data_IF_327815730904
#
_entry.id   IF_327815730904
#
_cell.length_a   1.000
_cell.length_b   1.000
_cell.length_c   1.000
_cell.angle_alpha   90.00
_cell.angle_beta   90.00
_cell.angle_gamma   90.00
#
_symmetry.space_group_name_H-M   'P 1'
#
loop_
_entity.id
_entity.type
_entity.pdbx_description
1 polymer ?
#
# COMPACT_ATOMS: atom_id res chain seq x y z
N UNK A 1 -9.32 6.20 2.08
CA UNK A 1 -9.34 4.74 2.53
C UNK A 1 -8.47 4.93 4.05
N UNK A 2 -8.82 4.94 4.72
CA UNK A 2 -7.80 4.73 5.86
C UNK A 2 -7.94 3.65 6.37
N UNK A 3 -8.53 2.08 6.07
CA UNK A 3 -8.11 0.58 6.22
C UNK A 3 -6.84 0.01 6.30
N UNK A 4 -5.73 0.59 5.18
CA UNK A 4 -4.57 0.25 5.34
C UNK A 4 -3.69 0.43 6.28
N UNK A 5 -4.35 1.53 7.20
CA UNK A 5 -3.02 2.02 7.93
C UNK A 5 -3.76 2.19 9.26
N UNK A 6 -4.43 0.94 10.15
CA UNK A 6 -4.48 0.21 10.80
C UNK A 6 -3.71 -0.99 11.38
N UNK A 7 -3.01 -1.69 12.29
CA UNK A 7 -2.47 -2.89 12.53
C UNK A 7 -3.59 -3.83 11.71
N UNK A 8 -2.61 -4.74 11.12
CA UNK A 8 -3.35 -6.01 10.47
C UNK A 8 -4.11 -6.33 11.04
N UNK A 9 -4.41 -6.95 12.24
CA UNK A 9 -5.07 -7.64 13.26
C UNK A 9 -6.69 -6.96 13.40
N UNK A 10 -6.32 -5.45 13.38
CA UNK A 10 -7.66 -4.53 13.57
C UNK A 10 -8.35 -4.83 12.19
N UNK A 11 -7.59 -4.98 11.16
CA UNK A 11 -8.40 -5.13 9.71
C UNK A 11 -9.35 -5.37 9.67
N UNK A 12 -9.66 -7.28 9.86
CA UNK A 12 -11.48 -8.02 10.01
C UNK A 12 -12.23 -7.48 10.52
N UNK A 13 -11.99 -6.98 12.26
CA UNK A 13 -13.06 -6.85 13.66
C UNK A 13 -13.54 -5.47 12.47
N UNK A 14 -12.79 -4.55 12.07
CA UNK A 14 -13.43 -3.35 11.37
C UNK A 14 -14.21 -3.58 10.68
N UNK A 15 -13.67 -4.55 9.70
CA UNK A 15 -14.84 -4.68 8.75
C UNK A 15 -16.28 -5.81 8.88
N UNK A 16 -15.95 -6.40 9.70
CA UNK A 16 -17.06 -6.87 10.37
C UNK A 16 -18.33 -6.19 10.98
N UNK A 17 -17.46 -5.22 11.94
CA UNK A 17 -18.43 -4.10 12.39
C UNK A 17 -19.13 -3.07 11.51
N UNK A 18 -18.68 -2.63 9.93
CA UNK A 18 -18.56 -2.01 9.21
C UNK A 18 -19.82 -2.74 8.26
N UNK A 19 -19.86 -4.09 8.38
CA UNK A 19 -21.01 -5.18 7.65
C UNK A 19 -21.96 -5.41 8.19
N UNK A 20 -21.55 -5.49 9.56
CA UNK A 20 -22.20 -6.21 10.64
C UNK A 20 -24.41 -5.82 10.67
N UNK A 21 -24.69 -4.69 9.95
CA UNK A 21 -25.70 -4.13 9.85
C UNK A 21 -26.30 -4.57 7.92
N UNK A 22 -25.44 -4.99 7.10
CA UNK A 22 -25.97 -5.02 5.83
C UNK A 22 -27.02 -6.25 5.56
N UNK A 23 -27.71 -5.54 4.69
CA UNK A 23 -29.44 -6.19 4.29
C UNK A 23 -29.63 -6.29 2.66
N UNK A 24 -28.82 -5.57 2.21
CA UNK A 24 -28.85 -5.62 0.74
C UNK A 24 -27.51 -6.50 0.00
N UNK A 25 -28.77 -7.35 -1.17
CA UNK A 25 -27.36 -8.16 -1.47
C UNK A 25 -26.57 -7.81 -2.66
N UNK A 26 -26.37 -6.90 -2.48
CA UNK A 26 -25.19 -6.51 -3.69
C UNK A 26 -24.39 -5.94 -2.98
N UNK A 27 -24.18 -5.57 -1.30
CA UNK A 27 -23.55 -5.20 -0.55
C UNK A 27 -22.59 -6.40 0.32
N UNK A 28 -23.60 -7.25 0.09
CA UNK A 28 -23.56 -8.59 0.74
C UNK A 28 -22.34 -9.21 -0.21
N UNK A 29 -22.55 -8.89 -1.81
CA UNK A 29 -21.83 -10.10 -2.56
C UNK A 29 -20.48 -8.93 -2.51
N UNK A 30 -20.28 -7.18 -2.42
CA UNK A 30 -19.25 -6.81 -2.45
C UNK A 30 -18.47 -7.18 -1.32
N UNK A 31 -19.21 -7.08 0.34
CA UNK A 31 -18.31 -7.81 1.06
C UNK A 31 -17.64 -8.93 1.00
N UNK A 32 -18.51 -10.16 0.34
CA UNK A 32 -17.61 -11.39 0.29
C UNK A 32 -16.48 -11.32 -0.64
N UNK A 33 -16.81 -10.62 -1.79
CA UNK A 33 -15.69 -10.28 -2.40
C UNK A 33 -14.67 -9.64 -1.54
N UNK A 34 -14.69 -8.63 -1.05
CA UNK A 34 -13.55 -7.92 0.41
C UNK A 34 -13.22 -8.81 1.20
N UNK A 35 -13.34 -9.59 1.92
CA UNK A 35 -13.29 -10.78 2.26
C UNK A 35 -12.73 -11.83 1.35
N UNK A 36 -12.84 -12.42 0.45
CA UNK A 36 -12.45 -12.98 -0.30
C UNK A 36 -11.27 -12.92 -0.77
N UNK A 37 -10.78 -11.84 -1.18
CA UNK A 37 -9.72 -11.32 -2.56
C UNK A 37 -8.95 -10.53 -1.42
N UNK A 38 -8.92 -9.31 -0.05
CA UNK A 38 -8.27 -8.56 0.41
C UNK A 38 -8.34 -8.64 2.08
N UNK A 39 -8.71 -10.17 2.47
CA UNK A 39 -8.51 -10.76 3.97
C UNK A 39 -8.04 -12.07 4.08
N UNK A 40 -8.88 -12.79 3.36
CA UNK A 40 -8.24 -14.01 3.37
C UNK A 40 -7.46 -14.85 2.34
N UNK A 41 -7.26 -14.22 1.14
CA UNK A 41 -6.43 -14.30 0.12
C UNK A 41 -4.83 -14.96 0.39
N UNK A 42 -4.88 -16.02 0.12
CA UNK A 42 -3.48 -16.46 0.02
C UNK A 42 -2.31 -15.72 -1.21
N UNK A 43 -2.97 -14.94 -1.95
CA UNK A 43 -1.87 -13.60 -2.79
C UNK A 43 -2.02 -12.54 -2.26
N UNK A 44 -2.99 -11.74 -1.93
CA UNK A 44 -3.06 -10.76 -1.63
C UNK A 44 -3.21 -10.70 0.03
N UNK A 45 -2.72 -11.25 0.38
CA UNK A 45 -2.42 -11.01 2.02
C UNK A 45 -2.77 -9.47 3.23
N UNK A 46 -3.08 -9.41 3.85
CA UNK A 46 -3.26 -8.03 4.67
C UNK A 46 -1.73 -7.45 4.76
N UNK A 47 -0.80 -8.16 5.29
CA UNK A 47 0.07 -7.55 5.32
C UNK A 47 0.62 -7.39 4.14
N UNK A 48 0.69 -8.03 2.89
CA UNK A 48 1.31 -7.21 1.41
C UNK A 48 0.98 -6.24 1.14
N UNK A 49 -0.66 -5.58 1.57
CA UNK A 49 -1.12 -4.10 1.22
C UNK A 49 -1.39 -3.40 2.31
N UNK A 50 -1.18 -4.02 3.79
CA UNK A 50 -0.84 -2.79 4.56
C UNK A 50 -0.12 -1.66 4.87
N UNK A 51 -0.45 -0.70 5.11
CA UNK A 51 0.70 0.60 4.94
C UNK A 51 0.89 0.76 6.47
N UNK A 52 0.31 0.35 7.82
CA UNK A 52 0.48 0.41 9.31
C UNK A 52 2.11 0.59 9.05
N UNK A 53 2.87 1.04 9.96
CA UNK A 53 4.35 1.15 10.35
C UNK A 53 5.17 0.87 9.07
N UNK A 54 4.99 1.08 7.72
CA UNK A 54 5.42 1.27 6.76
C UNK A 54 6.06 2.71 6.22
N UNK A 55 7.23 3.01 5.81
CA UNK A 55 7.93 3.74 5.69
C UNK A 55 7.22 4.63 3.93
N UNK A 56 7.30 3.63 3.33
CA UNK A 56 6.51 3.30 2.02
C UNK A 56 5.26 3.01 1.61
N UNK A 57 4.45 4.19 1.42
CA UNK A 57 3.04 3.66 1.68
C UNK A 57 2.10 3.98 0.30
N UNK A 58 2.74 4.10 -1.20
CA UNK A 58 2.41 4.44 -2.06
C UNK A 58 2.99 2.91 -2.98
N UNK A 59 2.50 2.67 -4.20
CA UNK A 59 2.46 2.07 -5.31
C UNK A 59 3.82 2.98 -6.21
N UNK A 60 3.69 4.19 -6.30
CA UNK A 60 4.42 4.75 -7.03
C UNK A 60 5.58 4.24 -7.89
N UNK A 61 6.15 3.42 -6.77
CA UNK A 61 8.15 2.99 -7.75
C UNK A 61 7.20 1.52 -8.46
N UNK A 62 5.79 0.88 -8.44
CA UNK A 62 5.43 0.17 -8.91
C UNK A 62 4.74 0.55 -10.46
N UNK A 63 4.22 1.88 -10.30
CA UNK A 63 3.42 2.25 -11.15
C UNK A 63 4.27 2.63 -12.20
N UNK A 64 5.21 3.99 -11.50
CA UNK A 64 6.83 4.03 -12.29
C UNK A 64 7.16 3.18 -13.02
N UNK A 65 7.30 2.24 -12.60
CA UNK A 65 7.99 0.77 -13.57
C UNK A 65 7.21 0.37 -14.58
N UNK A 66 5.75 0.41 -14.15
CA UNK A 66 4.69 -0.08 -15.23
C UNK A 66 4.47 0.98 -16.58
N UNK A 67 4.94 2.23 -16.27
CA UNK A 67 4.69 3.44 -17.19
C UNK A 67 6.16 3.34 -17.85
N UNK A 68 7.00 2.77 -17.31
CA UNK A 68 8.90 2.92 -18.63
C UNK A 68 8.19 1.64 -19.21
N UNK A 69 7.78 0.54 -18.71
CA UNK A 69 7.38 -0.59 -19.08
C UNK A 69 6.43 -0.43 -20.40
N UNK A 70 5.42 -0.04 -19.78
CA UNK A 70 4.53 0.39 -21.58
C UNK A 70 4.59 1.27 -22.39
N UNK A 71 5.94 2.61 -21.74
CA UNK A 71 6.22 3.55 -23.03
C UNK A 71 7.13 2.41 -23.77
N UNK A 72 7.66 1.76 -23.34
CA UNK A 72 8.31 0.63 -24.40
C UNK A 72 7.78 -0.17 -24.86
N UNK A 73 6.63 -0.68 -24.91
CA UNK A 73 5.86 -1.72 -25.62
C UNK A 73 5.14 -0.76 -26.28
N UNK A 74 5.11 0.39 -26.35
CA UNK A 74 4.30 1.10 -27.32
C UNK A 74 2.27 1.10 -27.32
N UNK A 75 1.94 0.62 -25.71
CA UNK A 75 0.70 -0.11 -25.69
C UNK A 75 0.30 -0.93 -26.40
N UNK A 76 1.32 -1.73 -26.67
CA UNK A 76 1.16 -3.08 -27.39
C UNK A 76 1.80 -4.30 -26.31
N UNK A 77 1.79 -5.42 -26.59
CA UNK A 77 2.48 -6.32 -25.36
C UNK A 77 3.71 -6.46 -26.69
N UNK A 78 4.72 -6.40 -26.10
CA UNK A 78 5.78 -7.18 -27.05
C UNK A 78 5.66 -8.26 -26.91
N UNK A 79 6.24 -9.14 -28.04
CA UNK A 79 6.78 -10.65 -28.13
C UNK A 79 8.01 -10.89 -27.35
N UNK A 80 7.89 -12.33 -26.48
CA UNK A 80 8.95 -12.52 -25.69
C UNK A 80 10.49 -12.16 -25.99
N UNK A 81 10.34 -12.55 -26.93
CA UNK A 81 12.08 -12.40 -27.37
C UNK A 81 12.58 -10.84 -27.69
N UNK A 82 11.36 -9.72 -27.68
CA UNK A 82 11.54 -8.11 -27.15
C UNK A 82 11.73 -8.07 -25.80
N UNK A 83 10.73 -8.66 -25.11
CA UNK A 83 10.63 -8.27 -23.82
C UNK A 83 11.38 -8.93 -22.85
N UNK A 84 12.30 -10.45 -22.77
CA UNK A 84 13.48 -10.80 -21.95
C UNK A 84 14.62 -10.00 -22.09
N UNK A 85 15.08 -9.49 -23.49
CA UNK A 85 16.28 -8.69 -23.38
C UNK A 85 16.02 -6.99 -22.64
N UNK A 86 14.84 -6.78 -22.68
CA UNK A 86 13.93 -5.31 -22.14
C UNK A 86 14.28 -5.35 -20.63
N UNK A 87 13.97 -6.67 -20.10
CA UNK A 87 13.59 -7.10 -18.63
C UNK A 87 14.93 -7.01 -17.82
N UNK A 88 15.78 -8.08 -19.12
CA UNK A 88 17.25 -8.66 -18.54
C UNK A 88 17.97 -7.01 -18.39
N UNK A 89 18.14 -5.61 -19.17
CA UNK A 89 18.66 -4.53 -19.48
C UNK A 89 17.71 -3.84 -18.32
N UNK A 90 16.93 -3.67 -17.86
CA UNK A 90 16.15 -2.73 -16.47
C UNK A 90 16.70 -3.50 -15.42
N UNK A 91 16.40 -4.78 -15.21
CA UNK A 91 17.34 -5.11 -14.07
C UNK A 91 18.97 -4.99 -13.58
N UNK A 92 19.38 -4.43 -14.71
CA UNK A 92 20.75 -4.73 -14.59
C UNK A 92 21.13 -2.78 -14.46
N UNK A 93 20.35 -2.09 -14.52
CA UNK A 93 20.41 -0.69 -14.36
C UNK A 93 20.03 -0.36 -12.92
N UNK A 94 20.14 -1.05 -11.90
CA UNK A 94 19.80 -0.73 -10.43
C UNK A 94 20.78 -1.68 -9.80
N UNK A 95 21.62 -1.94 -10.11
CA UNK A 95 23.19 -3.06 -9.19
C UNK A 95 23.40 -1.72 -8.14
N UNK A 96 23.79 -0.84 -8.24
CA UNK A 96 24.00 -0.08 -6.75
C UNK A 96 23.00 0.17 -5.78
N UNK A 97 21.59 0.30 -6.58
CA UNK A 97 21.09 0.26 -5.51
C UNK A 97 20.67 -1.16 -5.10
N UNK A 98 20.63 -2.08 -5.72
CA UNK A 98 20.26 -3.77 -5.08
C UNK A 98 21.26 -4.05 -4.10
N UNK A 99 22.85 -3.66 -4.52
CA UNK A 99 23.59 -3.42 -2.89
C UNK A 99 23.33 -2.41 -2.10
N UNK A 100 22.84 -1.66 -2.18
CA UNK A 100 22.41 -0.57 -1.09
C UNK A 100 20.74 -1.25 -0.06
N UNK A 101 19.83 -1.74 -1.12
CA UNK A 101 18.99 -2.41 -0.07
C UNK A 101 19.55 -3.65 0.22
N UNK A 102 20.23 -4.00 0.22
CA UNK A 102 20.49 -5.88 0.83
C UNK A 102 21.85 -5.48 1.89
N UNK A 103 22.35 -4.18 1.67
CA UNK A 103 23.37 -3.37 2.81
C UNK A 103 22.50 -2.87 4.08
N UNK A 104 20.97 -2.51 3.85
CA UNK A 104 19.99 -2.15 4.59
C UNK A 104 20.64 -0.05 4.20
N UNK A 105 21.70 -0.14 3.91
CA UNK A 105 22.17 1.30 3.13
C UNK A 105 21.47 2.45 2.30
N UNK A 106 20.20 1.82 2.14
CA UNK A 106 19.71 2.96 0.84
C UNK A 106 18.42 3.67 1.74
N UNK A 107 19.01 5.23 1.55
CA UNK A 107 18.56 6.29 2.01
C UNK A 107 18.07 7.09 0.62
N UNK A 108 16.01 6.77 0.94
CA UNK A 108 15.55 7.34 -0.08
C UNK A 108 15.00 9.10 0.38
N UNK A 109 15.44 9.96 -1.09
CA UNK A 109 15.29 11.09 -0.52
C UNK A 109 13.88 11.42 -0.97
N UNK A 110 13.47 11.87 0.75
CA UNK A 110 11.82 12.30 0.23
C UNK A 110 11.94 14.25 0.36
N UNK A 111 10.91 14.61 -0.57
CA UNK A 111 10.51 15.54 -0.07
C UNK A 111 9.69 16.12 1.43
N UNK A 112 10.44 17.29 1.48
CA UNK A 112 10.09 17.75 3.11
C UNK A 112 8.48 17.34 3.49
N UNK A 113 7.49 18.14 2.39
CA UNK A 113 5.97 17.32 2.44
C UNK A 113 5.54 15.90 3.07
N UNK A 114 6.09 15.34 1.78
CA UNK A 114 6.15 13.85 2.69
C UNK A 114 6.75 13.14 3.71
N UNK A 115 7.70 13.88 4.14
CA UNK A 115 8.60 13.55 5.43
C UNK A 115 7.52 13.91 6.66
N UNK A 116 7.27 15.39 6.24
CA UNK A 116 6.25 15.61 7.50
C UNK A 116 4.54 14.99 7.85
N UNK A 117 4.19 14.63 6.77
CA UNK A 117 3.21 13.41 6.70
C UNK A 117 3.43 12.03 7.46
N UNK A 118 4.77 11.71 6.67
CA UNK A 118 5.29 10.12 7.36
C UNK A 118 5.03 10.48 9.09
N UNK A 119 5.77 11.90 9.22
CA UNK A 119 5.64 12.06 10.78
C UNK A 119 5.00 12.09 11.78
N UNK A 120 4.01 12.72 10.74
CA UNK A 120 2.46 12.31 11.31
C UNK A 120 2.04 11.23 11.92
N UNK A 121 1.97 10.38 10.27
CA UNK A 121 1.40 9.14 10.50
C UNK A 121 1.86 8.10 11.73
N UNK A 122 3.27 8.74 11.75
CA UNK A 122 4.06 7.82 13.25
C UNK A 122 3.52 8.36 14.41
N UNK A 123 3.67 9.40 14.44
CA UNK A 123 3.35 9.95 16.19
C UNK A 123 1.66 9.60 16.47
N UNK A 124 0.31 9.33 15.09
CA UNK A 124 -0.72 8.88 15.28
C UNK A 124 -0.48 7.32 15.99
N UNK A 125 0.71 7.03 15.13
CA UNK A 125 0.57 5.49 15.41
C UNK A 125 1.32 5.09 16.75
N UNK A 126 2.13 5.76 16.96
CA UNK A 126 2.62 5.92 18.30
C UNK A 126 2.02 6.00 19.66
N UNK A 127 0.70 6.81 19.22
CA UNK A 127 -0.35 7.22 20.63
C UNK A 127 -1.16 6.37 20.46
N UNK A 128 -1.58 5.16 19.13
CA UNK A 128 -2.49 3.93 19.26
C UNK A 128 -1.60 2.69 20.41
N UNK A 129 -0.43 2.56 19.77
CA UNK A 129 0.78 2.19 20.31
C UNK A 129 0.36 2.08 21.68
N UNK A 130 0.40 3.25 22.57
CA UNK A 130 0.46 3.67 23.70
C UNK A 130 -1.03 3.44 24.48
N UNK A 131 -1.45 2.89 23.75
CA UNK A 131 -3.25 2.82 24.09
C UNK A 131 -4.18 4.13 24.55
N UNK A 132 -3.70 5.13 24.26
CA UNK A 132 -4.04 6.69 24.23
C UNK A 132 -5.03 6.79 23.26
N UNK A 133 -5.43 5.56 22.16
CA UNK A 133 -5.99 6.10 20.89
C UNK A 133 -6.33 4.76 20.77
N UNK A 134 -8.12 4.83 20.43
CA UNK A 134 -8.60 3.74 19.81
C UNK A 134 -8.63 3.25 18.53
N UNK A 135 -8.93 2.22 18.18
CA UNK A 135 -9.28 2.00 16.73
C UNK A 135 -10.14 2.97 15.77
N UNK A 136 -11.05 3.12 16.39
CA UNK A 136 -11.82 4.12 15.80
C UNK A 136 -11.43 5.80 15.43
N UNK A 137 -10.65 5.92 16.32
CA UNK A 137 -10.26 7.47 16.46
C UNK A 137 -9.01 7.43 16.06
N UNK A 138 -7.96 6.47 15.51
CA UNK A 138 -7.31 6.30 14.85
C UNK A 138 -7.75 6.23 13.20
N UNK A 139 -8.62 5.90 12.83
CA UNK A 139 -9.86 5.11 11.33
C UNK A 139 -9.99 6.91 11.14
N UNK A 140 -10.57 7.58 12.27
CA UNK A 140 -11.30 8.61 11.70
C UNK A 140 -9.94 10.06 11.05
N UNK A 141 -8.85 9.97 12.32
CA UNK A 141 -7.88 11.02 12.16
C UNK A 141 -7.00 10.58 10.67
N UNK A 142 -7.10 9.33 10.39
CA UNK A 142 -6.13 8.86 9.54
C UNK A 142 -7.04 9.61 8.15
N UNK A 143 -8.51 8.99 8.01
CA UNK A 143 -9.43 9.25 7.01
C UNK A 143 -9.25 10.96 6.49
N UNK A 144 -9.36 11.60 7.19
CA UNK A 144 -9.18 13.31 7.42
C UNK A 144 -7.94 13.98 6.74
N UNK A 145 -6.88 12.71 6.78
CA UNK A 145 -5.54 13.08 5.72
C UNK A 145 -5.27 12.52 4.68
N UNK A 146 -6.05 11.80 4.20
CA UNK A 146 -6.45 10.79 2.74
C UNK A 146 -7.14 11.56 2.28
N UNK A 147 -7.69 12.29 2.24
CA UNK A 147 -8.82 13.88 1.26
C UNK A 147 -7.33 14.06 0.31
N UNK A 148 -8.37 14.66 -1.11
CA UNK A 148 -7.75 14.95 -2.08
C UNK A 148 -6.92 16.13 -2.15
N UNK A 149 -5.48 16.33 -2.19
CA UNK A 149 -5.11 17.98 -2.05
C UNK A 149 -5.54 18.27 -3.17
N UNK A 150 -6.09 19.66 -2.37
CA UNK A 150 -6.76 20.18 -3.33
C UNK A 150 -5.96 21.65 -3.77
#
# INVERSE_FOLDING_TARGET
MSLPFVPVEEIEPVLHSCFGSLTDERLLQLRKYIFDQWVNSTTFQPVTWNGFRRDTRTNNDCEGWHRRMNSHARETTPPFYELIPFLNADANKFTLTRVMVAEGSMYRREKLKFKQKNEWYLRLWDLYNEGEMSTAELLSDVSSTVGPIQ
#
